data_IF_757672395068
#
_entry.id   IF_757672395068
#
_cell.length_a   1.000
_cell.length_b   1.000
_cell.length_c   1.000
_cell.angle_alpha   90.00
_cell.angle_beta   90.00
_cell.angle_gamma   90.00
#
_symmetry.space_group_name_H-M   'P 1'
#
loop_
_entity.id
_entity.type
_entity.pdbx_description
1 polymer ?
#
# COMPACT_ATOMS: atom_id res chain seq x y z
N UNK A 1 -10.58 15.37 -17.95
CA UNK A 1 -10.50 14.73 -19.56
C UNK A 1 -11.90 13.66 -19.47
N UNK A 2 -11.66 12.38 -18.87
CA UNK A 2 -13.04 11.44 -18.69
C UNK A 2 -14.25 11.72 -18.26
N UNK A 3 -14.14 12.87 -17.27
CA UNK A 3 -15.63 13.49 -16.93
C UNK A 3 -16.10 14.44 -17.72
N UNK A 4 -15.20 14.99 -18.78
CA UNK A 4 -15.47 16.13 -19.08
C UNK A 4 -16.29 15.47 -20.65
N UNK A 5 -15.88 14.63 -21.26
CA UNK A 5 -16.35 13.77 -22.40
C UNK A 5 -17.52 12.45 -21.90
N UNK A 6 -17.94 12.93 -20.73
CA UNK A 6 -18.73 11.80 -20.02
C UNK A 6 -18.04 10.32 -20.52
N UNK A 7 -17.03 9.79 -20.27
CA UNK A 7 -16.60 8.55 -20.83
C UNK A 7 -16.73 8.05 -19.34
N UNK A 8 -17.17 6.49 -19.33
CA UNK A 8 -17.31 5.77 -18.13
C UNK A 8 -15.48 5.59 -17.73
N UNK A 9 -15.13 5.70 -16.58
CA UNK A 9 -13.91 5.18 -16.25
C UNK A 9 -13.53 3.79 -16.31
N UNK A 10 -12.32 3.19 -16.67
CA UNK A 10 -12.41 1.71 -16.88
C UNK A 10 -12.33 1.35 -15.53
N UNK A 11 -12.88 -0.10 -15.14
CA UNK A 11 -12.48 -0.77 -14.20
C UNK A 11 -11.25 -1.38 -13.94
N UNK A 12 -10.74 -0.90 -12.77
CA UNK A 12 -9.11 -1.52 -12.60
C UNK A 12 -9.27 -2.76 -11.52
N UNK A 13 -8.33 -3.51 -11.81
CA UNK A 13 -8.25 -4.47 -10.85
C UNK A 13 -6.50 -4.52 -10.25
N UNK A 14 -6.57 -4.69 -8.71
CA UNK A 14 -5.00 -4.51 -8.43
C UNK A 14 -4.79 -6.09 -7.78
N UNK A 15 -3.82 -6.54 -8.84
CA UNK A 15 -3.28 -8.06 -8.54
C UNK A 15 -1.88 -7.72 -7.12
N UNK A 16 -1.05 -8.82 -7.52
CA UNK A 16 0.03 -8.78 -6.35
C UNK A 16 1.23 -7.77 -6.68
N UNK A 17 1.15 -6.84 -5.57
CA UNK A 17 2.44 -6.16 -6.20
C UNK A 17 3.36 -6.66 -4.92
N UNK A 18 4.39 -7.04 -4.93
CA UNK A 18 5.02 -8.34 -4.07
C UNK A 18 6.75 -7.24 -3.48
N UNK A 19 7.21 -7.87 -2.52
CA UNK A 19 8.81 -7.36 -2.20
C UNK A 19 9.65 -8.23 -3.36
N UNK A 20 10.27 -7.90 -4.15
CA UNK A 20 11.61 -8.61 -4.75
C UNK A 20 12.91 -8.26 -4.48
N UNK A 21 12.87 -6.92 -3.41
CA UNK A 21 14.34 -6.55 -2.78
C UNK A 21 15.14 -7.72 -2.20
N UNK A 22 14.48 -9.02 -1.94
CA UNK A 22 14.71 -10.31 -0.99
C UNK A 22 15.79 -9.52 0.29
N UNK A 23 15.35 -8.53 0.66
CA UNK A 23 15.98 -7.85 2.05
C UNK A 23 15.13 -8.45 3.64
N UNK A 24 15.45 -9.09 4.42
CA UNK A 24 15.47 -10.24 5.58
C UNK A 24 15.81 -9.71 6.89
N UNK A 25 15.34 -8.60 7.78
CA UNK A 25 16.33 -8.41 8.72
C UNK A 25 16.08 -9.75 9.50
N UNK A 26 17.32 -9.87 10.43
CA UNK A 26 17.78 -10.97 11.09
C UNK A 26 16.67 -10.85 12.57
N UNK A 27 15.85 -10.04 12.76
CA UNK A 27 15.30 -9.71 14.01
C UNK A 27 13.45 -9.66 13.65
N UNK A 28 13.33 -9.33 12.46
CA UNK A 28 11.81 -9.34 12.52
C UNK A 28 11.19 -9.51 11.23
N UNK A 29 12.42 -10.96 10.17
CA UNK A 29 11.62 -11.18 9.02
C UNK A 29 11.73 -10.18 8.32
N UNK A 30 10.44 -10.05 7.29
CA UNK A 30 10.82 -8.89 5.80
C UNK A 30 10.95 -7.22 6.07
N UNK A 31 11.88 -6.94 5.67
CA UNK A 31 12.07 -5.47 6.18
C UNK A 31 10.98 -4.62 5.41
N UNK A 32 10.21 -5.26 4.07
CA UNK A 32 9.39 -4.39 3.29
C UNK A 32 7.84 -4.75 3.67
N UNK A 33 7.21 -4.24 3.94
CA UNK A 33 5.67 -4.73 3.97
C UNK A 33 5.34 -5.54 3.07
N UNK A 34 4.31 -6.40 3.32
CA UNK A 34 3.55 -7.06 1.97
C UNK A 34 2.49 -6.26 1.65
N UNK A 35 1.81 -5.15 2.48
CA UNK A 35 1.06 -4.87 2.03
C UNK A 35 0.91 -3.81 1.05
N UNK A 36 1.57 -3.36 0.02
CA UNK A 36 1.67 -2.66 -1.42
C UNK A 36 0.28 -3.15 -2.05
N UNK A 37 -0.11 -4.22 -2.35
CA UNK A 37 -1.00 -3.93 -3.24
C UNK A 37 -2.30 -3.41 -2.41
N UNK A 38 -2.63 -3.80 -1.06
CA UNK A 38 -3.79 -2.57 -0.22
C UNK A 38 -3.60 -1.40 -0.39
N UNK A 39 -1.96 -1.08 -0.65
CA UNK A 39 -2.02 0.67 -0.56
C UNK A 39 -1.93 1.23 -1.62
N UNK A 40 -1.90 0.38 -2.63
CA UNK A 40 -2.41 0.86 -4.59
C UNK A 40 -3.89 0.83 -4.56
N UNK A 41 -4.51 -0.06 -3.79
CA UNK A 41 -5.97 -0.47 -3.90
C UNK A 41 -7.01 1.19 -3.28
N UNK A 42 -6.17 1.61 -2.18
CA UNK A 42 -6.36 2.77 -1.39
C UNK A 42 -6.02 3.70 -2.18
N UNK A 43 -4.73 3.85 -2.67
CA UNK A 43 -4.17 5.00 -3.76
C UNK A 43 -5.33 5.46 -4.69
N UNK A 44 -5.57 4.37 -5.39
CA UNK A 44 -6.80 4.46 -6.96
C UNK A 44 -8.08 4.77 -6.09
N UNK A 45 -8.67 4.37 -5.24
CA UNK A 45 -9.95 4.42 -4.65
C UNK A 45 -9.89 6.32 -4.27
N UNK A 46 -8.51 6.59 -3.59
CA UNK A 46 -9.03 8.31 -3.28
C UNK A 46 -8.90 8.95 -4.46
N UNK A 47 -8.13 8.95 -5.56
CA UNK A 47 -7.76 9.30 -6.78
C UNK A 47 -9.49 8.89 -7.96
N UNK A 48 -10.63 7.93 -6.81
CA UNK A 48 -11.77 8.20 -8.23
C UNK A 48 -11.95 7.40 -9.14
N UNK A 49 -11.01 6.03 -8.88
CA UNK A 49 -10.87 5.00 -9.94
C UNK A 49 -11.58 3.89 -9.96
N UNK A 50 -12.44 3.52 -10.82
CA UNK A 50 -13.44 1.97 -10.25
C UNK A 50 -12.58 0.72 -10.65
N UNK A 51 -13.06 -0.08 -9.11
CA UNK A 51 -12.48 -1.20 -8.65
C UNK A 51 -12.82 -2.40 -8.80
N UNK A 52 -12.52 -3.30 -9.05
CA UNK A 52 -12.99 -4.97 -8.79
C UNK A 52 -12.11 -5.30 -7.81
N UNK A 53 -12.28 -6.29 -7.29
CA UNK A 53 -11.71 -7.10 -6.41
C UNK A 53 -11.27 -8.17 -7.18
N UNK A 54 -9.83 -8.64 -7.10
CA UNK A 54 -8.83 -9.56 -7.52
C UNK A 54 -8.29 -9.73 -6.76
N UNK A 55 -7.64 -9.33 -5.81
CA UNK A 55 -6.72 -9.81 -4.85
C UNK A 55 -6.78 -10.61 -4.01
N UNK A 56 -8.10 -10.95 -3.32
CA UNK A 56 -8.40 -11.66 -2.29
C UNK A 56 -9.96 -11.55 -2.79
N UNK A 57 -9.66 -13.58 -3.48
CA UNK A 57 -11.20 -13.68 -4.29
C UNK A 57 -11.69 -14.75 -3.02
N UNK A 58 -11.23 -15.14 -2.39
CA UNK A 58 -11.59 -15.93 -1.08
C UNK A 58 -13.05 -16.45 -0.95
N UNK A 59 -13.45 -14.82 -0.24
CA UNK A 59 -15.03 -14.25 0.54
C UNK A 59 -15.84 -15.17 -0.85
N UNK A 60 -15.65 -14.05 -2.38
CA UNK A 60 -16.76 -14.18 -3.20
C UNK A 60 -16.60 -15.30 -4.03
N UNK A 61 -16.14 -16.15 -3.63
CA UNK A 61 -15.74 -17.35 -4.43
C UNK A 61 -16.68 -18.56 -3.26
N UNK A 62 -16.46 -18.06 -2.24
CA UNK A 62 -17.21 -19.05 -1.06
C UNK A 62 -19.04 -18.47 -1.01
N UNK A 63 -18.78 -17.75 -1.21
CA UNK A 63 -20.21 -16.62 -1.56
C UNK A 63 -20.74 -16.97 -3.17
N UNK A 64 -20.24 -17.13 -3.78
CA UNK A 64 -20.93 -18.06 -5.36
C UNK A 64 -20.89 -19.07 -4.97
N UNK A 65 -19.92 -19.96 -4.30
CA UNK A 65 -20.46 -21.53 -3.90
C UNK A 65 -21.70 -21.62 -3.47
N UNK A 66 -21.87 -21.09 -2.47
CA UNK A 66 -22.76 -21.05 -1.73
C UNK A 66 -24.59 -20.62 -2.66
N UNK A 67 -24.36 -19.56 -3.18
CA UNK A 67 -25.51 -19.13 -3.51
C UNK A 67 -25.72 -20.28 -5.07
N UNK A 68 -24.60 -20.87 -5.47
CA UNK A 68 -25.14 -22.37 -6.49
C UNK A 68 -25.70 -23.20 -6.24
N UNK A 69 -25.01 -23.54 -4.66
CA UNK A 69 -25.58 -24.63 -3.94
C UNK A 69 -27.35 -23.98 -2.77
N UNK A 70 -27.76 -22.93 -3.58
CA UNK A 70 -29.25 -22.27 -3.00
C UNK A 70 -28.70 -22.59 -1.72
N UNK A 71 -27.88 -21.94 -0.77
CA UNK A 71 -27.84 -21.72 0.41
C UNK A 71 -27.51 -20.69 1.24
N UNK A 72 -27.64 -19.60 0.31
CA UNK A 72 -27.95 -18.27 0.83
C UNK A 72 -29.48 -17.52 0.15
N UNK A 73 -29.78 -16.82 0.76
CA UNK A 73 -30.69 -15.90 0.86
C UNK A 73 -30.25 -14.62 1.15
N UNK A 74 -31.41 -13.96 0.30
CA UNK A 74 -31.01 -12.07 0.17
C UNK A 74 -32.03 -11.75 1.41
N UNK A 75 -33.17 -12.39 1.63
CA UNK A 75 -34.08 -12.22 2.67
C UNK A 75 -33.48 -11.86 4.34
N UNK A 76 -33.98 -10.65 5.13
CA UNK A 76 -33.87 -11.00 6.49
C UNK A 76 -34.12 -11.46 7.13
N UNK A 77 -34.87 -12.61 6.87
CA UNK A 77 -35.60 -13.66 7.66
C UNK A 77 -35.37 -15.29 6.93
N UNK A 78 -34.80 -16.28 7.07
CA UNK A 78 -34.93 -16.83 6.44
C UNK A 78 -36.23 -17.88 6.43
N UNK A 79 -37.53 -17.87 5.62
CA UNK A 79 -38.70 -18.42 5.26
C UNK A 79 -38.81 -20.10 5.23
N UNK A 80 -39.06 -20.95 5.68
CA UNK A 80 -38.61 -22.36 5.45
C UNK A 80 -40.21 -22.79 4.74
N UNK A 81 -40.69 -22.11 4.50
CA UNK A 81 -41.84 -21.96 3.38
C UNK A 81 -42.26 -21.61 2.07
N UNK A 82 -41.03 -21.46 1.58
CA UNK A 82 -40.84 -20.29 0.67
C UNK A 82 -39.25 -20.99 -0.03
N UNK A 83 -38.94 -22.07 -0.16
CA UNK A 83 -38.05 -22.70 -0.60
C UNK A 83 -37.12 -21.90 -1.64
N UNK A 84 -37.93 -21.11 -2.64
CA UNK A 84 -37.82 -20.52 -3.72
C UNK A 84 -36.94 -18.83 -3.69
N UNK A 85 -36.69 -18.71 -2.13
CA UNK A 85 -36.13 -17.43 -2.13
C UNK A 85 -34.69 -17.58 -1.49
N UNK A 86 -34.00 -17.81 -2.65
CA UNK A 86 -32.12 -18.15 -2.46
C UNK A 86 -31.44 -16.78 -3.49
N UNK A 87 -30.14 -16.88 -3.22
CA UNK A 87 -29.96 -16.10 -4.47
C UNK A 87 -29.46 -16.56 -5.42
N UNK A 88 -29.80 -15.93 -6.60
CA UNK A 88 -29.72 -16.59 -8.05
C UNK A 88 -28.47 -16.06 -8.48
N UNK A 89 -27.47 -16.69 -9.05
CA UNK A 89 -26.19 -16.19 -9.75
C UNK A 89 -26.93 -16.33 -11.12
N UNK A 90 -26.59 -14.71 -11.81
CA UNK A 90 -26.75 -14.66 -13.00
C UNK A 90 -25.52 -14.34 -14.13
N UNK A 91 -25.78 -14.82 -15.24
CA UNK A 91 -24.64 -14.75 -16.26
C UNK A 91 -24.53 -12.84 -16.41
N UNK A 92 -22.59 -13.04 -16.33
CA UNK A 92 -22.52 -11.57 -16.14
C UNK A 92 -22.44 -10.59 -14.86
N UNK A 93 -23.11 -11.04 -13.83
CA UNK A 93 -23.02 -10.69 -12.66
C UNK A 93 -22.03 -10.30 -11.84
N UNK A 94 -20.67 -11.12 -12.25
CA UNK A 94 -19.87 -10.59 -11.74
C UNK A 94 -18.90 -9.49 -12.68
N UNK A 95 -18.72 -8.17 -12.30
CA UNK A 95 -17.62 -6.99 -12.86
C UNK A 95 -16.42 -7.55 -13.27
N UNK A 96 -16.45 -7.21 -14.61
CA UNK A 96 -14.74 -7.44 -15.24
C UNK A 96 -14.00 -6.56 -14.76
N UNK A 97 -13.15 -6.56 -15.09
CA UNK A 97 -12.03 -5.78 -15.33
C UNK A 97 -11.26 -5.31 -16.60
N UNK A 98 -11.15 -4.03 -16.78
CA UNK A 98 -10.92 -3.76 -17.70
C UNK A 98 -9.05 -3.67 -18.23
N UNK A 99 -8.23 -3.37 -16.99
CA UNK A 99 -6.57 -3.44 -16.66
C UNK A 99 -6.98 -3.93 -15.61
N UNK A 100 -5.75 -4.36 -15.48
CA UNK A 100 -5.00 -4.57 -14.06
C UNK A 100 -3.39 -4.51 -13.91
N UNK A 101 -3.36 -4.24 -12.20
CA UNK A 101 -2.30 -3.68 -12.14
C UNK A 101 -1.40 -4.48 -11.41
N UNK A 102 -0.13 -5.04 -12.04
CA UNK A 102 0.80 -5.83 -10.54
C UNK A 102 2.09 -5.49 -10.76
N UNK A 103 2.93 -5.95 -10.15
CA UNK A 103 4.72 -5.31 -9.62
C UNK A 103 5.18 -5.86 -8.77
N UNK A 104 6.17 -5.18 -8.23
CA UNK A 104 7.13 -5.34 -7.22
C UNK A 104 7.44 -4.01 -6.58
N UNK A 105 8.19 -3.77 -5.55
CA UNK A 105 9.12 -3.73 -5.33
C UNK A 105 11.07 -3.68 -5.64
N UNK A 106 11.75 -3.27 -6.13
CA UNK A 106 12.46 -3.72 -6.24
C UNK A 106 13.67 -3.68 -6.08
N UNK A 107 14.07 -2.50 -5.67
CA UNK A 107 15.30 -2.07 -4.99
C UNK A 107 14.57 -1.02 -3.36
N UNK A 108 15.46 -1.29 -2.72
CA UNK A 108 15.93 -0.90 -1.08
C UNK A 108 17.09 -1.03 -0.94
N UNK A 109 17.76 0.54 -0.63
CA UNK A 109 18.96 0.78 -0.29
C UNK A 109 18.67 1.83 0.99
N UNK A 110 19.55 1.37 2.04
CA UNK A 110 19.90 2.18 3.45
C UNK A 110 21.00 2.85 3.11
N UNK A 111 21.56 4.01 3.05
CA UNK A 111 22.61 4.89 3.62
C UNK A 111 22.15 5.37 5.09
N UNK A 112 23.11 5.06 6.47
CA UNK A 112 22.50 5.42 7.59
C UNK A 112 23.78 6.39 7.33
N UNK A 113 23.86 7.85 7.38
CA UNK A 113 24.77 8.32 7.71
C UNK A 113 24.66 8.65 9.19
N UNK A 114 25.95 8.65 10.20
CA UNK A 114 25.14 9.22 11.51
C UNK A 114 26.90 10.52 11.22
N UNK A 115 26.24 12.00 11.28
CA UNK A 115 27.07 13.08 11.93
C UNK A 115 26.82 13.40 12.77
N UNK A 116 27.63 12.61 13.68
CA UNK A 116 28.55 13.22 14.70
C UNK A 116 28.96 14.50 14.80
N UNK A 117 28.64 15.35 15.20
CA UNK A 117 29.07 16.60 15.38
C UNK A 117 29.21 16.05 17.13
N UNK A 118 30.66 15.66 17.13
CA UNK A 118 31.51 15.94 18.69
C UNK A 118 31.85 17.56 19.07
N UNK A 119 31.07 18.30 19.20
CA UNK A 119 31.45 19.70 19.66
C UNK A 119 31.56 19.36 20.91
N UNK A 120 33.13 19.01 21.27
CA UNK A 120 33.93 19.41 22.30
C UNK A 120 33.93 20.60 22.89
N UNK A 121 33.14 21.58 23.57
CA UNK A 121 32.57 22.72 23.87
C UNK A 121 33.16 22.41 25.68
N UNK A 122 34.35 22.16 25.99
CA UNK A 122 34.80 22.28 27.23
C UNK A 122 34.61 23.80 27.61
N UNK A 123 33.79 23.80 28.25
CA UNK A 123 33.57 25.05 29.48
C UNK A 123 32.61 24.68 30.58
N UNK A 124 33.47 25.00 31.62
CA UNK A 124 33.38 24.63 33.38
C UNK A 124 32.50 25.86 33.01
N UNK A 125 30.94 25.37 33.07
CA UNK A 125 29.55 25.78 34.19
C UNK A 125 28.48 25.63 33.69
N UNK A 126 27.95 24.89 34.50
CA UNK A 126 26.13 24.58 35.02
C UNK A 126 25.69 25.24 33.86
N UNK A 127 25.13 24.51 32.90
CA UNK A 127 23.88 24.14 32.11
C UNK A 127 23.95 23.28 31.02
N UNK A 128 22.92 22.22 31.41
CA UNK A 128 22.40 21.05 31.22
C UNK A 128 22.45 21.43 29.63
N UNK A 129 23.32 21.17 28.65
CA UNK A 129 23.16 21.01 27.08
C UNK A 129 23.09 19.37 27.03
N UNK A 130 21.86 19.35 26.43
CA UNK A 130 21.32 18.13 26.10
C UNK A 130 22.23 18.04 24.52
N UNK A 131 22.71 16.54 24.77
CA UNK A 131 23.44 16.05 23.32
C UNK A 131 22.30 15.76 22.21
N UNK A 132 22.26 16.42 21.31
CA UNK A 132 21.12 16.11 20.14
C UNK A 132 22.71 15.49 18.79
N UNK A 133 21.71 14.25 19.60
CA UNK A 133 23.01 13.38 18.63
C UNK A 133 21.89 12.92 17.20
N UNK A 134 21.94 13.54 16.26
CA UNK A 134 20.92 13.25 15.22
C UNK A 134 21.60 12.62 14.35
N UNK A 135 20.75 11.05 13.72
CA UNK A 135 20.93 10.37 13.23
C UNK A 135 19.97 10.29 11.99
N UNK A 136 20.96 10.86 10.44
CA UNK A 136 19.96 11.38 9.31
C UNK A 136 20.37 9.77 8.79
N UNK A 137 19.23 9.13 8.08
CA UNK A 137 18.97 7.96 7.30
C UNK A 137 18.66 8.57 5.96
N UNK A 138 19.35 8.00 4.47
CA UNK A 138 18.83 8.15 3.26
C UNK A 138 18.33 6.76 2.53
N UNK A 139 17.08 6.66 2.15
CA UNK A 139 16.41 5.36 2.14
C UNK A 139 16.15 5.75 0.46
N UNK A 140 16.38 4.66 -0.29
CA UNK A 140 15.90 4.56 -1.72
C UNK A 140 15.33 3.31 -1.89
N UNK A 141 14.18 3.79 -2.76
CA UNK A 141 13.21 2.44 -2.45
C UNK A 141 12.87 3.08 -4.14
N UNK A 142 12.47 1.83 -4.84
CA UNK A 142 11.93 1.75 -6.44
C UNK A 142 10.99 0.91 -6.55
N UNK A 143 9.97 1.08 -7.24
CA UNK A 143 9.02 -0.02 -7.46
C UNK A 143 8.23 0.46 -8.95
N UNK A 144 8.56 -1.00 -9.48
CA UNK A 144 7.77 -1.32 -10.88
C UNK A 144 6.95 -2.02 -11.17
N UNK A 145 5.53 -1.33 -11.52
CA UNK A 145 4.33 -2.10 -11.91
C UNK A 145 3.96 -1.65 -13.68
N UNK A 146 3.26 -2.58 -14.08
CA UNK A 146 2.67 -3.10 -15.50
C UNK A 146 1.02 -2.59 -15.21
N UNK A 147 0.86 -2.40 -16.21
CA UNK A 147 -0.67 -2.30 -16.25
C UNK A 147 -0.92 -3.03 -17.22
N UNK A 148 -2.01 -3.90 -17.12
CA UNK A 148 -1.78 -4.97 -18.18
C UNK A 148 -3.50 -4.98 -18.71
N UNK A 149 -3.49 -5.55 -20.04
CA UNK A 149 -4.72 -5.37 -20.92
C UNK A 149 -5.54 -6.47 -20.10
N UNK A 150 -7.06 -7.12 -19.64
CA UNK A 150 -7.37 -7.74 -19.16
C UNK A 150 -8.07 -9.23 -20.44
N UNK A 151 -7.85 -8.58 -21.24
CA UNK A 151 -8.75 -9.33 -22.80
C UNK A 151 -7.83 -9.89 -23.17
N UNK A 152 -6.38 -9.27 -23.42
CA UNK A 152 -5.42 -9.76 -24.38
C UNK A 152 -4.28 -10.28 -23.39
N UNK A 153 -4.04 -9.40 -22.13
CA UNK A 153 -3.08 -9.94 -21.55
C UNK A 153 -1.77 -9.08 -21.95
N UNK A 154 -1.62 -8.15 -23.00
CA UNK A 154 -0.47 -7.12 -23.02
C UNK A 154 -0.72 -6.20 -22.26
N UNK A 155 1.11 -6.01 -21.72
CA UNK A 155 1.09 -4.82 -21.43
C UNK A 155 1.09 -3.62 -21.49
N UNK A 156 0.08 -2.57 -21.62
CA UNK A 156 0.09 -1.85 -22.20
C UNK A 156 0.98 -0.40 -21.68
N UNK A 157 1.44 -0.41 -20.41
CA UNK A 157 1.92 0.66 -19.88
C UNK A 157 3.00 -0.05 -18.19
N UNK A 158 4.02 0.88 -18.76
CA UNK A 158 4.96 0.14 -17.54
C UNK A 158 5.51 1.44 -16.48
N UNK A 159 5.23 1.39 -15.63
CA UNK A 159 5.08 2.49 -14.46
C UNK A 159 6.50 1.81 -13.34
N UNK A 160 7.93 2.65 -13.85
CA UNK A 160 9.12 2.59 -13.05
C UNK A 160 9.19 3.96 -12.25
N UNK A 161 8.80 3.65 -10.67
CA UNK A 161 9.10 4.87 -10.29
C UNK A 161 10.33 5.01 -9.04
N UNK A 162 11.53 5.74 -9.04
CA UNK A 162 12.14 5.42 -8.19
C UNK A 162 12.31 6.85 -7.03
N UNK A 163 12.16 6.72 -6.25
CA UNK A 163 11.90 8.16 -4.66
C UNK A 163 13.47 7.36 -3.53
N UNK A 164 13.51 8.57 -3.29
CA UNK A 164 15.04 8.90 -2.27
C UNK A 164 14.29 9.73 -1.23
N UNK A 165 13.96 8.87 0.39
CA UNK A 165 13.60 9.27 1.42
C UNK A 165 14.83 9.30 2.48
N UNK A 166 14.73 11.02 2.85
CA UNK A 166 15.57 11.24 3.87
C UNK A 166 14.48 11.67 4.94
N UNK A 167 15.45 10.97 5.83
CA UNK A 167 14.73 10.48 7.43
C UNK A 167 15.83 11.31 8.66
N UNK A 168 15.32 11.68 10.03
CA UNK A 168 15.88 12.29 10.53
C UNK A 168 15.47 11.67 11.41
N UNK A 169 16.18 10.71 12.70
CA UNK A 169 16.08 10.27 13.90
C UNK A 169 15.86 11.68 15.28
N UNK A 170 15.07 12.05 15.67
CA UNK A 170 14.79 13.28 16.46
C UNK A 170 15.26 12.81 17.95
N UNK A 171 14.71 11.78 18.35
CA UNK A 171 14.93 10.88 19.27
C UNK A 171 14.84 9.94 19.45
N UNK A 172 15.37 8.60 20.21
CA UNK A 172 15.22 7.24 19.98
C UNK A 172 13.43 6.96 20.09
N UNK A 173 13.60 6.48 18.64
CA UNK A 173 12.44 6.06 18.28
C UNK A 173 11.32 6.99 17.68
N UNK A 174 11.67 8.09 17.42
CA UNK A 174 10.89 9.27 16.64
C UNK A 174 11.16 9.99 15.75
N UNK A 175 10.85 9.03 14.47
CA UNK A 175 11.59 9.63 12.93
C UNK A 175 11.06 11.11 12.23
N UNK A 176 11.36 11.82 11.51
CA UNK A 176 11.00 13.05 11.16
C UNK A 176 11.08 12.23 9.39
N UNK A 177 10.54 12.78 8.43
CA UNK A 177 10.49 12.60 7.01
C UNK A 177 10.38 14.04 6.56
N UNK A 178 11.99 14.28 6.12
CA UNK A 178 12.33 15.56 5.28
C UNK A 178 12.40 16.00 3.98
N UNK A 179 11.41 14.87 3.01
CA UNK A 179 10.92 15.94 2.11
C UNK A 179 9.29 16.13 1.76
N UNK A 180 8.99 17.07 1.76
CA UNK A 180 7.78 17.90 1.25
C UNK A 180 7.11 17.86 1.15
N UNK A 181 6.32 16.52 2.05
CA UNK A 181 5.19 16.34 2.13
C UNK A 181 4.91 16.43 3.96
N UNK A 182 4.38 16.89 4.79
CA UNK A 182 3.92 16.80 5.92
C UNK A 182 3.07 15.89 6.15
N UNK A 183 3.08 14.81 6.19
CA UNK A 183 2.22 13.95 6.81
C UNK A 183 1.84 14.27 8.86
N UNK A 184 0.44 15.25 8.79
CA UNK A 184 0.53 15.49 9.74
C UNK A 184 0.10 14.57 10.99
N UNK A 185 1.09 14.00 11.51
CA UNK A 185 1.20 13.07 12.73
C UNK A 185 0.60 14.05 13.86
N UNK A 186 -0.79 13.37 14.04
CA UNK A 186 -1.66 13.93 14.45
C UNK A 186 -1.50 13.24 16.00
N UNK A 187 -1.35 13.45 17.12
CA UNK A 187 -0.65 12.89 18.00
C UNK A 187 -0.75 11.66 18.68
N UNK A 188 -1.19 10.44 17.62
CA UNK A 188 -1.44 8.93 18.19
C UNK A 188 -0.34 8.55 18.63
N UNK A 189 0.03 7.72 19.57
CA UNK A 189 1.26 6.72 20.07
C UNK A 189 1.41 5.89 18.98
N UNK A 190 2.04 5.86 18.00
CA UNK A 190 2.44 5.06 16.92
C UNK A 190 3.48 5.03 15.77
N UNK A 191 4.81 5.41 16.46
CA UNK A 191 5.55 5.41 15.22
C UNK A 191 5.21 4.17 14.32
N UNK A 192 4.76 4.52 12.85
CA UNK A 192 4.84 3.75 12.04
C UNK A 192 6.31 3.98 11.50
N UNK A 193 6.77 2.31 11.52
CA UNK A 193 8.05 1.97 10.79
C UNK A 193 8.48 2.95 9.48
N UNK A 194 9.86 3.36 9.08
CA UNK A 194 10.00 4.68 8.58
C UNK A 194 10.22 3.94 6.94
N UNK A 195 10.13 2.94 7.18
CA UNK A 195 9.93 1.99 5.73
C UNK A 195 8.48 1.71 5.52
N UNK A 196 7.74 1.34 6.10
CA UNK A 196 6.11 1.54 6.19
C UNK A 196 5.21 3.06 5.56
N UNK A 197 5.97 3.66 5.70
CA UNK A 197 5.75 5.74 5.20
C UNK A 197 6.56 5.32 3.85
N UNK A 198 7.64 4.94 3.78
CA UNK A 198 8.40 5.14 2.91
C UNK A 198 7.31 4.36 1.27
N UNK A 199 7.22 3.06 1.66
CA UNK A 199 6.12 2.02 0.60
C UNK A 199 4.85 3.06 0.39
N UNK A 200 4.27 3.69 1.30
CA UNK A 200 3.22 4.18 1.35
C UNK A 200 3.19 5.45 0.27
N UNK A 201 4.22 6.24 0.77
CA UNK A 201 4.43 7.79 -0.08
C UNK A 201 5.07 7.30 -1.48
N UNK A 202 5.30 6.03 -1.98
CA UNK A 202 5.20 5.54 -3.47
C UNK A 202 4.16 5.29 -4.23
N UNK A 203 3.04 4.64 -3.57
CA UNK A 203 2.28 4.49 -3.67
C UNK A 203 1.06 5.46 -3.92
#
# INVERSE_FOLDING_TARGET
YARDHHLASPRLAVGRISDYTGKVSLEGGREITQGASLMAMTALAKAGARQVERFDTSVGELELKYANNKLITDDAVANPTHPADYRRIMAGQVAGSDFFIVGGITELNYNIQSSGLDAYASDTKNTGLGLFSGRTYVMNVALDLRLVDTRTLEVVDVISYQKQIVGREVKAGVYSIMNGNLFDIDGGKGALEPMQLAVRAMI
#
